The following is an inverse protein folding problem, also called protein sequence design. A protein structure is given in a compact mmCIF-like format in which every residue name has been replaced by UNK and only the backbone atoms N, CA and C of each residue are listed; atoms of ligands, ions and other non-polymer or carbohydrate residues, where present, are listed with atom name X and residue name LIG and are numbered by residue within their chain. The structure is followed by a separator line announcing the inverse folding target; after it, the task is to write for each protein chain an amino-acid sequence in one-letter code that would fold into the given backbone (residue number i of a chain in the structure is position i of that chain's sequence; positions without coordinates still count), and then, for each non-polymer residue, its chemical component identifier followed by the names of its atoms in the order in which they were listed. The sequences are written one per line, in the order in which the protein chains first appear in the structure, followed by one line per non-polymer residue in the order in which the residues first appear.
data_IF_077552027175
#
_entry.id   IF_077552027175
#
_cell.length_a   1.000
_cell.length_b   1.000
_cell.length_c   1.000
_cell.angle_alpha   90.00
_cell.angle_beta   90.00
_cell.angle_gamma   90.00
#
_symmetry.space_group_name_H-M   'P 1'
#
loop_
_entity.id
_entity.type
_entity.pdbx_description
1 polymer ?
#
# COMPACT_ATOMS: atom_id res chain seq x y z
N UNK A 1 -15.67 12.76 9.78
CA UNK A 1 -15.16 11.70 8.42
C UNK A 1 -13.36 11.48 8.73
N UNK A 2 -13.37 10.56 8.83
CA UNK A 2 -11.53 10.07 8.97
C UNK A 2 -11.24 10.72 7.52
N UNK A 3 -10.69 11.79 7.48
CA UNK A 3 -9.97 11.63 5.71
C UNK A 3 -8.90 10.66 5.19
N UNK A 4 -9.10 9.69 4.82
CA UNK A 4 -8.51 8.34 4.20
C UNK A 4 -7.63 8.97 2.96
N UNK A 5 -6.48 8.86 3.37
CA UNK A 5 -5.67 8.65 1.50
C UNK A 5 -4.27 7.74 1.86
N UNK A 6 -4.90 7.34 0.39
CA UNK A 6 -3.65 6.04 -0.09
C UNK A 6 -2.33 6.32 -0.99
N UNK A 7 -1.57 5.85 -0.59
CA UNK A 7 -0.11 6.15 -1.07
C UNK A 7 0.46 4.41 -1.48
N UNK A 8 0.45 4.77 -3.17
CA UNK A 8 1.22 3.79 -4.05
C UNK A 8 3.03 3.99 -3.84
N UNK A 9 3.65 2.55 -3.44
CA UNK A 9 5.04 2.12 -3.42
C UNK A 9 5.31 1.44 -4.25
N UNK A 10 6.38 1.66 -5.46
CA UNK A 10 7.30 0.40 -6.01
C UNK A 10 8.37 0.24 -5.60
N UNK A 11 8.24 -0.97 -4.86
CA UNK A 11 9.87 -1.50 -4.00
C UNK A 11 10.28 -2.55 -5.04
N UNK A 12 11.41 -1.90 -5.52
CA UNK A 12 12.37 -3.43 -6.16
C UNK A 12 12.63 -4.34 -5.47
N UNK A 13 12.25 -5.76 -5.41
CA UNK A 13 13.26 -6.35 -4.63
C UNK A 13 14.68 -7.15 -5.78
N UNK A 14 15.47 -8.29 -4.89
CA UNK A 14 16.08 -8.27 -5.47
C UNK A 14 15.73 -9.32 -6.92
N UNK A 15 16.58 -9.22 -7.93
CA UNK A 15 16.27 -10.05 -8.93
C UNK A 15 15.65 -9.34 -10.11
N UNK A 16 15.41 -8.19 -10.13
CA UNK A 16 14.73 -7.11 -10.90
C UNK A 16 13.16 -7.57 -10.85
N UNK A 17 12.35 -8.22 -9.74
CA UNK A 17 11.35 -7.97 -9.87
C UNK A 17 10.69 -7.00 -9.27
N UNK A 18 9.36 -6.45 -8.48
CA UNK A 18 8.66 -5.54 -8.43
C UNK A 18 7.36 -5.90 -7.26
N UNK A 19 7.89 -5.20 -6.29
CA UNK A 19 6.69 -5.45 -5.26
C UNK A 19 5.62 -4.17 -5.57
N UNK A 20 4.55 -4.20 -5.56
CA UNK A 20 3.52 -2.98 -5.59
C UNK A 20 2.99 -2.63 -4.15
N UNK A 21 3.10 -1.69 -3.80
CA UNK A 21 2.51 -1.60 -2.27
C UNK A 21 1.68 -0.17 -2.13
N UNK A 22 0.26 -0.74 -1.63
CA UNK A 22 -0.54 0.57 -1.40
C UNK A 22 -0.79 0.71 0.24
N UNK A 23 -0.51 1.81 0.74
CA UNK A 23 -1.03 2.35 1.97
C UNK A 23 -2.34 2.75 2.16
N UNK A 24 -2.85 2.49 2.80
CA UNK A 24 -4.25 3.07 3.69
C UNK A 24 -3.91 4.02 4.59
N UNK A 25 -3.91 5.10 4.51
CA UNK A 25 -3.62 6.21 6.01
C UNK A 25 -4.90 7.41 6.40
N UNK A 26 -4.70 7.06 7.71
CA UNK A 26 -5.64 8.04 8.30
C UNK A 26 -4.67 9.11 9.20
N UNK A 27 -3.91 10.70 8.45
CA UNK A 27 -3.16 11.31 9.17
C UNK A 27 -2.19 10.76 8.22
N UNK A 28 -0.87 10.78 9.04
CA UNK A 28 0.29 10.17 9.35
C UNK A 28 0.71 8.84 9.56
N UNK A 29 -0.50 7.84 9.86
CA UNK A 29 -0.83 6.69 10.40
C UNK A 29 -0.94 5.52 8.89
N UNK A 30 -0.56 4.77 8.91
CA UNK A 30 -0.72 3.67 7.97
C UNK A 30 -1.86 2.72 9.18
N UNK A 31 -3.00 2.54 8.68
CA UNK A 31 -4.07 1.98 9.01
C UNK A 31 -4.21 0.11 8.21
N UNK A 32 -3.92 0.09 6.85
CA UNK A 32 -3.43 -0.70 6.59
C UNK A 32 -2.68 -0.55 5.24
N UNK A 33 -2.18 -2.13 4.56
CA UNK A 33 -1.21 -2.40 3.81
C UNK A 33 -1.47 -3.24 2.88
N UNK A 34 -1.41 -3.12 1.42
CA UNK A 34 -1.68 -4.44 0.45
C UNK A 34 -0.30 -4.87 -0.17
N UNK A 35 -0.40 -5.47 -0.29
CA UNK A 35 1.05 -6.09 -1.15
C UNK A 35 0.51 -6.56 -2.26
N UNK A 36 1.28 -6.51 -3.39
CA UNK A 36 1.36 -7.73 -4.23
C UNK A 36 2.64 -7.54 -5.03
N UNK A 37 3.03 -9.08 -4.52
CA UNK A 37 4.16 -9.59 -5.66
C UNK A 37 3.91 -9.63 -6.55
N UNK A 38 4.56 -8.86 -8.31
CA UNK A 38 4.77 -8.88 -9.39
C UNK A 38 5.43 -10.53 -9.28
N UNK A 39 6.37 -10.95 -8.95
CA UNK A 39 6.94 -12.37 -9.53
C UNK A 39 6.08 -13.41 -9.36
N UNK A 40 5.49 -13.47 -7.60
CA UNK A 40 4.40 -15.01 -7.05
C UNK A 40 3.32 -14.53 -7.76
N UNK A 41 2.86 -13.24 -7.95
CA UNK A 41 1.68 -13.07 -8.69
C UNK A 41 0.97 -13.35 -7.03
N UNK A 42 1.15 -13.04 -5.96
CA UNK A 42 0.74 -12.99 -4.61
C UNK A 42 0.07 -11.37 -4.31
N UNK A 43 -0.78 -11.70 -3.68
CA UNK A 43 -1.35 -10.39 -2.57
C UNK A 43 -1.27 -10.54 -1.16
N UNK A 44 -0.83 -10.19 -0.80
CA UNK A 44 -0.85 -9.80 1.25
C UNK A 44 -1.30 -8.54 1.44
N UNK A 45 -2.37 -9.14 2.38
CA UNK A 45 -2.96 -7.83 3.10
C UNK A 45 -2.86 -7.65 4.47
N UNK A 46 -2.21 -6.58 5.10
CA UNK A 46 -1.66 -6.34 6.37
C UNK A 46 -2.62 -5.54 6.85
N UNK A 47 -3.64 -6.27 7.78
CA UNK A 47 -4.89 -5.46 8.76
C UNK A 47 -3.87 -5.13 9.89
N UNK A 48 -4.74 -4.22 10.56
CA UNK A 48 -4.19 -3.47 11.79
C UNK A 48 -2.77 -3.15 12.41
N UNK A 49 -2.34 -2.52 10.81
CA UNK A 49 -1.03 -1.70 11.18
C UNK A 49 -1.19 -0.50 12.46
N UNK A 50 -1.96 -0.70 13.51
CA UNK A 50 -1.71 0.48 14.38
C UNK A 50 -0.90 1.10 14.52
N UNK A 51 -0.63 1.99 14.98
CA UNK A 51 0.71 2.65 15.56
C UNK A 51 2.01 2.78 14.52
N UNK A 52 1.80 2.62 13.19
CA UNK A 52 3.05 2.80 12.24
C UNK A 52 2.88 4.62 11.60
N UNK A 53 3.88 4.91 11.80
CA UNK A 53 3.93 6.39 11.49
C UNK A 53 4.09 6.46 10.00
N UNK A 54 3.54 7.29 8.86
CA UNK A 54 4.29 7.18 7.75
C UNK A 54 4.67 8.52 7.38
N UNK A 55 6.21 8.52 6.75
CA UNK A 55 6.53 9.88 6.54
C UNK A 55 6.48 9.84 5.32
N UNK A 56 5.55 10.95 4.96
CA UNK A 56 5.74 11.40 3.60
C UNK A 56 6.59 11.93 2.78
N UNK A 57 6.76 11.59 1.72
CA UNK A 57 8.01 12.47 0.56
C UNK A 57 7.34 13.20 -0.26
N UNK A 58 7.98 13.86 -1.34
CA UNK A 58 7.59 14.61 -2.24
C UNK A 58 7.36 13.53 -3.46
N UNK A 59 7.96 12.90 -3.42
CA UNK A 59 8.19 11.40 -4.54
C UNK A 59 6.76 10.47 -4.37
N UNK A 60 6.13 10.36 -3.04
CA UNK A 60 4.84 9.57 -3.33
C UNK A 60 3.82 9.66 -4.15
N UNK A 61 3.54 8.59 -4.72
CA UNK A 61 2.54 8.17 -5.81
C UNK A 61 1.49 8.12 -5.17
N UNK A 62 0.49 8.91 -5.45
CA UNK A 62 -1.23 8.98 -4.65
C UNK A 62 -1.74 8.09 -5.74
N UNK A 63 -2.20 7.49 -4.82
CA UNK A 63 -3.10 6.07 -5.17
C UNK A 63 -4.65 6.41 -4.49
N UNK A 64 -5.58 5.27 -4.78
CA UNK A 64 -7.14 5.90 -4.53
C UNK A 64 -7.82 5.24 -4.17
N UNK A 65 -9.02 4.75 -3.26
CA UNK A 65 -9.50 3.83 -2.40
C UNK A 65 -9.85 2.59 -3.48
N UNK A 66 -10.42 3.15 -4.91
CA UNK A 66 -10.73 1.96 -6.04
C UNK A 66 -9.53 1.06 -6.05
N UNK A 67 -8.46 2.18 -5.98
CA UNK A 67 -7.05 0.90 -6.31
C UNK A 67 -6.90 0.12 -5.65
N UNK A 68 -7.00 0.23 -4.25
CA UNK A 68 -6.52 -0.49 -2.74
C UNK A 68 -7.82 -1.50 -3.26
N UNK A 69 -9.17 -1.59 -2.89
CA UNK A 69 -9.89 -2.36 -3.77
C UNK A 69 -9.93 -3.18 -4.36
N UNK A 70 -9.64 -3.15 -5.59
CA UNK A 70 -9.01 -3.90 -6.41
C UNK A 70 -7.83 -4.87 -6.40
N UNK A 71 -7.06 -4.55 -5.52
CA UNK A 71 -6.02 -5.24 -5.31
C UNK A 71 -6.68 -6.25 -3.90
N UNK A 72 -7.51 -5.36 -2.98
CA UNK A 72 -8.41 -6.48 -1.93
C UNK A 72 -8.70 -7.68 -2.57
N UNK A 73 -9.42 -7.31 -3.72
CA UNK A 73 -10.61 -8.70 -4.26
C UNK A 73 -9.60 -9.49 -4.86
N UNK A 74 -7.97 -9.05 -4.89
CA UNK A 74 -8.02 -10.36 -5.53
C UNK A 74 -6.56 -11.42 -4.05
N UNK A 75 -7.13 -11.15 -3.11
CA UNK A 75 -6.75 -12.10 -1.99
C UNK A 75 -8.03 -13.18 -1.85
#
# INVERSE_FOLDING_TARGET
MINKEYIKKLVHLPYGQSLIQIFELSGSQILRAICFNQHTQKYFLFDQLTSFPYLKSNSDIQSSEKEFKQFESNL
#
